data_IF_441976463435
#
_entry.id   IF_441976463435
#
_cell.length_a   1.000
_cell.length_b   1.000
_cell.length_c   1.000
_cell.angle_alpha   90.00
_cell.angle_beta   90.00
_cell.angle_gamma   90.00
#
_symmetry.space_group_name_H-M   'P 1'
#
loop_
_entity.id
_entity.type
_entity.pdbx_description
1 polymer ?
#
# COMPACT_ATOMS: atom_id res chain seq x y z
N UNK A 1 -16.39 4.45 -3.63
CA UNK A 1 -15.38 4.56 -2.40
C UNK A 1 -13.94 4.47 -3.48
N UNK A 2 -12.84 4.67 -2.61
CA UNK A 2 -11.57 4.65 -3.05
C UNK A 2 -10.64 3.92 -1.92
N UNK A 3 -10.28 2.03 -2.34
CA UNK A 3 -9.29 1.92 -1.62
C UNK A 3 -8.36 1.84 -2.03
N UNK A 4 -6.87 1.95 -0.84
CA UNK A 4 -5.76 1.90 -1.05
C UNK A 4 -5.42 0.21 -1.04
N UNK A 5 -4.70 -0.46 -1.64
CA UNK A 5 -4.19 -1.93 -1.05
C UNK A 5 -2.86 -2.02 -0.76
N UNK A 6 -2.03 -1.99 -0.05
CA UNK A 6 -0.68 -2.07 0.23
C UNK A 6 -0.71 -3.67 0.54
N UNK A 7 -0.11 -4.62 -0.27
CA UNK A 7 0.21 -5.87 -0.17
C UNK A 7 1.34 -6.34 -0.20
N UNK A 8 1.98 -7.56 0.66
CA UNK A 8 3.13 -8.01 0.39
C UNK A 8 3.45 -9.36 -0.88
N UNK A 9 4.59 -9.46 -1.39
CA UNK A 9 5.10 -10.13 -2.04
C UNK A 9 4.14 -11.32 -2.62
N UNK A 10 4.39 -11.90 -1.76
CA UNK A 10 3.44 -12.91 -1.41
C UNK A 10 2.23 -13.31 -1.56
N UNK A 11 1.30 -12.08 -1.11
CA UNK A 11 -0.05 -11.95 -1.02
C UNK A 11 -0.74 -10.84 -2.01
N UNK A 12 -0.04 -10.72 -3.09
CA UNK A 12 -0.05 -9.74 -3.66
C UNK A 12 -1.29 -10.09 -4.92
N UNK A 13 -1.47 -11.30 -5.54
CA UNK A 13 -2.21 -12.02 -5.85
C UNK A 13 -3.68 -12.09 -5.50
N UNK A 14 -3.05 -12.61 -4.79
CA UNK A 14 -4.74 -12.93 -4.02
C UNK A 14 -5.44 -11.31 -3.65
N UNK A 15 -5.04 -10.53 -3.59
CA UNK A 15 -5.07 -8.87 -2.83
C UNK A 15 -5.56 -8.60 -4.75
N UNK A 16 -4.91 -8.81 -5.71
CA UNK A 16 -5.54 -8.68 -7.13
C UNK A 16 -7.10 -9.04 -7.40
N UNK A 17 -7.50 -10.44 -6.73
CA UNK A 17 -8.53 -10.68 -7.25
C UNK A 17 -9.56 -10.33 -6.29
N UNK A 18 -9.18 -9.89 -4.94
CA UNK A 18 -10.24 -9.39 -3.94
C UNK A 18 -10.22 -8.00 -4.70
N UNK A 19 -9.18 -7.07 -5.32
CA UNK A 19 -9.64 -5.90 -5.50
C UNK A 19 -10.55 -6.06 -7.16
N UNK A 20 -10.67 -6.76 -7.55
CA UNK A 20 -11.19 -6.85 -8.96
C UNK A 20 -12.77 -7.19 -8.38
N UNK A 21 -12.94 -7.90 -7.40
CA UNK A 21 -14.55 -8.44 -7.21
C UNK A 21 -14.80 -7.28 -6.26
N UNK A 22 -13.95 -6.72 -5.64
CA UNK A 22 -14.50 -4.67 -5.10
C UNK A 22 -15.36 -4.35 -6.16
N UNK A 23 -14.19 -4.12 -7.23
CA UNK A 23 -14.76 -3.46 -8.57
C UNK A 23 -16.25 -3.40 -9.22
N UNK A 24 -15.81 -4.98 -9.15
CA UNK A 24 -17.61 -5.46 -9.55
C UNK A 24 -18.37 -4.10 -8.82
N UNK A 25 -17.79 -4.06 -7.52
CA UNK A 25 -19.00 -3.48 -6.49
C UNK A 25 -19.03 -1.71 -6.16
N UNK A 26 -18.65 -1.29 -7.39
CA UNK A 26 -18.44 -0.32 -7.54
C UNK A 26 -17.32 0.78 -6.70
N UNK A 27 -16.11 -0.48 -6.20
CA UNK A 27 -15.25 0.48 -5.20
C UNK A 27 -13.70 0.62 -6.37
N UNK A 28 -13.22 1.64 -6.34
CA UNK A 28 -12.20 1.85 -7.11
C UNK A 28 -10.97 1.65 -6.49
N UNK A 29 -10.25 0.56 -6.54
CA UNK A 29 -8.84 -0.36 -5.94
C UNK A 29 -7.33 0.08 -6.49
N UNK A 30 -7.01 0.32 -5.49
CA UNK A 30 -5.47 0.45 -5.73
C UNK A 30 -4.41 -0.46 -5.45
N UNK A 31 -3.85 -1.58 -6.24
CA UNK A 31 -3.43 -2.65 -5.16
C UNK A 31 -1.74 -2.16 -5.48
N UNK A 32 -0.88 -2.08 -5.09
CA UNK A 32 0.55 -1.53 -4.31
C UNK A 32 1.00 -2.29 -3.84
N UNK A 33 2.94 -2.93 -3.98
CA UNK A 33 3.75 -3.43 -3.18
C UNK A 33 4.06 -2.76 -2.47
N UNK A 34 3.62 -3.16 -0.69
CA UNK A 34 4.03 -2.11 0.10
C UNK A 34 5.02 -1.80 0.51
N UNK A 35 6.51 -2.56 0.17
CA UNK A 35 7.59 -2.23 0.34
C UNK A 35 8.38 -1.19 -0.52
N UNK A 36 7.76 -0.95 -1.97
CA UNK A 36 8.20 -0.05 -2.50
C UNK A 36 7.68 1.46 -2.22
N UNK A 37 6.43 1.45 -1.14
CA UNK A 37 6.21 2.59 -0.59
C UNK A 37 6.41 3.32 0.88
N UNK A 38 6.77 2.17 1.83
CA UNK A 38 7.72 1.69 3.27
C UNK A 38 8.39 0.84 3.58
N UNK A 39 9.58 1.13 3.34
CA UNK A 39 10.95 0.16 4.00
C UNK A 39 11.66 0.44 5.01
N UNK A 40 10.77 1.03 5.89
CA UNK A 40 10.96 0.94 6.84
C UNK A 40 12.43 0.61 8.31
N UNK A 41 12.75 0.88 9.40
CA UNK A 41 13.40 0.20 10.18
C UNK A 41 12.74 -1.34 10.25
N UNK A 42 13.57 -2.57 11.03
CA UNK A 42 14.59 -3.38 10.06
C UNK A 42 14.92 -3.57 9.14
N UNK A 43 14.83 -2.45 7.76
CA UNK A 43 15.06 -3.17 6.31
C UNK A 43 16.46 -3.31 6.44
N UNK A 44 16.85 -3.98 5.16
CA UNK A 44 18.49 -4.13 4.56
C UNK A 44 18.99 -2.94 4.15
N UNK A 45 18.42 -1.87 3.51
CA UNK A 45 18.24 -0.66 3.50
C UNK A 45 18.38 0.56 4.15
N UNK A 46 19.25 0.57 5.14
CA UNK A 46 19.65 1.78 6.25
C UNK A 46 19.50 3.06 6.12
N UNK A 47 19.76 3.25 4.83
CA UNK A 47 19.51 4.95 3.90
C UNK A 47 18.28 4.95 3.77
N UNK A 48 16.85 3.83 3.37
CA UNK A 48 15.64 4.45 3.82
C UNK A 48 15.23 4.45 4.92
N UNK A 49 15.72 4.19 6.07
CA UNK A 49 15.40 4.20 7.38
C UNK A 49 14.88 6.06 7.49
N UNK A 50 15.74 6.69 6.78
CA UNK A 50 15.46 7.99 7.45
C UNK A 50 14.74 8.84 5.95
N UNK A 51 14.56 8.19 4.96
CA UNK A 51 13.89 8.46 3.76
C UNK A 51 12.59 9.12 4.60
N UNK A 52 12.47 10.42 4.46
CA UNK A 52 10.58 11.15 4.41
C UNK A 52 9.64 9.83 3.47
N UNK A 53 8.61 9.73 4.37
CA UNK A 53 7.76 9.16 3.90
C UNK A 53 7.07 9.40 2.06
N UNK A 54 7.83 10.79 1.56
CA UNK A 54 7.39 11.04 -0.08
C UNK A 54 6.82 10.05 -0.73
N UNK A 55 6.85 9.02 -0.83
CA UNK A 55 6.59 7.93 -1.76
C UNK A 55 5.01 7.30 -1.42
N UNK A 56 5.01 7.60 -0.19
CA UNK A 56 3.22 7.17 0.36
C UNK A 56 2.58 8.10 0.49
N UNK A 57 2.92 9.36 1.33
CA UNK A 57 2.69 10.43 0.50
C UNK A 57 2.11 11.23 -0.68
N UNK A 58 3.19 11.05 -1.31
CA UNK A 58 2.76 11.01 -3.08
C UNK A 58 1.39 10.20 -3.61
N UNK A 59 1.79 9.02 -2.99
CA UNK A 59 0.47 7.67 -3.49
C UNK A 59 -0.71 8.48 -3.04
N UNK A 60 -0.62 8.48 -1.52
CA UNK A 60 -2.03 9.29 -1.16
C UNK A 60 -2.20 10.32 -1.65
N UNK A 61 -1.81 11.56 -2.04
CA UNK A 61 -2.23 12.78 -2.79
C UNK A 61 -2.28 12.32 -4.33
N UNK A 62 -1.92 11.32 -4.93
CA UNK A 62 -2.42 11.18 -6.10
C UNK A 62 -3.53 10.23 -6.15
N UNK A 63 -3.58 9.05 -5.78
CA UNK A 63 -4.80 8.48 -5.75
C UNK A 63 -6.31 8.69 -4.80
N UNK A 64 -5.83 9.47 -3.72
CA UNK A 64 -6.70 10.21 -2.70
C UNK A 64 -7.73 8.54 -1.94
N UNK A 65 -7.25 7.95 -1.57
CA UNK A 65 -8.12 7.28 -0.98
C UNK A 65 -9.20 7.20 0.13
N UNK A 66 -10.34 6.65 -0.01
CA UNK A 66 -11.12 6.96 1.35
C UNK A 66 -10.84 6.10 2.13
N UNK A 67 -10.24 5.00 2.35
CA UNK A 67 -9.29 3.99 2.81
C UNK A 67 -7.99 3.22 2.50
N UNK A 68 -7.48 2.84 3.60
CA UNK A 68 -6.18 2.49 3.29
C UNK A 68 -6.48 0.29 3.65
N UNK A 69 -6.19 -0.26 3.20
CA UNK A 69 -6.14 -1.90 3.61
C UNK A 69 -4.38 -2.52 3.67
N UNK A 70 -4.26 -3.27 4.56
CA UNK A 70 -3.25 -3.18 4.84
C UNK A 70 -3.21 -4.68 5.45
N UNK A 71 -2.25 -5.44 3.99
CA UNK A 71 -2.01 -7.03 4.54
C UNK A 71 -1.00 -7.47 5.46
N UNK A 72 0.07 -6.55 5.78
CA UNK A 72 1.08 -6.40 6.78
C UNK A 72 1.33 -5.04 8.19
N UNK A 73 1.02 -5.70 8.90
CA UNK A 73 1.37 -4.61 10.04
C UNK A 73 2.39 -4.09 10.33
N UNK A 74 3.15 -3.68 8.97
CA UNK A 74 4.61 -3.17 9.02
C UNK A 74 4.62 -1.30 8.44
N UNK A 75 5.20 -0.59 8.09
CA UNK A 75 5.85 0.53 8.00
C UNK A 75 4.50 1.32 6.93
N UNK A 76 3.77 0.68 5.66
CA UNK A 76 2.55 1.06 5.17
C UNK A 76 1.43 1.37 6.25
N UNK A 77 1.08 2.98 5.71
CA UNK A 77 0.16 3.31 6.68
C UNK A 77 -0.10 3.25 7.89
N UNK A 78 1.40 3.30 8.63
CA UNK A 78 1.88 3.55 10.00
C UNK A 78 2.16 4.69 10.31
N UNK A 79 3.48 5.33 8.82
CA UNK A 79 4.36 6.48 9.25
C UNK A 79 3.71 7.16 8.54
#
# INVERSE_FOLDING_TARGET
>A
MKLLIGASSSKIFHLKEFSENLEKNNIECKVVFDSDYADGFPSRKIGNWFKSNSKFTELINDFKPDAVFVDRQRHFGLE
#
